data_IF_491697544172
#
_entry.id   IF_491697544172
#
_cell.length_a   1.000
_cell.length_b   1.000
_cell.length_c   1.000
_cell.angle_alpha   90.00
_cell.angle_beta   90.00
_cell.angle_gamma   90.00
#
_symmetry.space_group_name_H-M   'P 1'
#
loop_
_entity.id
_entity.type
_entity.pdbx_description
1 polymer ?
#
# COMPACT_ATOMS: atom_id res chain seq x y z
N UNK A 1 25.84 -8.25 2.36
CA UNK A 1 25.36 -7.62 2.68
C UNK A 1 25.28 -7.02 3.89
N UNK A 2 25.51 -5.50 3.93
CA UNK A 2 25.97 -4.93 5.69
C UNK A 2 24.64 -5.32 6.41
N UNK A 3 24.42 -5.50 7.78
CA UNK A 3 23.13 -5.47 8.53
C UNK A 3 22.15 -4.54 8.61
N UNK A 4 22.72 -3.27 7.74
CA UNK A 4 22.07 -2.42 7.86
C UNK A 4 20.32 -2.56 6.83
N UNK A 5 21.38 -2.70 5.45
CA UNK A 5 20.51 -3.23 4.12
C UNK A 5 19.43 -4.09 4.52
N UNK A 6 20.03 -4.98 5.14
CA UNK A 6 19.55 -5.96 5.47
C UNK A 6 18.15 -6.19 6.50
N UNK A 7 18.58 -4.81 7.64
CA UNK A 7 17.09 -4.33 8.15
C UNK A 7 16.10 -3.98 8.13
N UNK A 8 16.61 -2.62 6.86
CA UNK A 8 16.17 -1.68 5.86
C UNK A 8 14.97 -2.90 4.88
N UNK A 9 15.75 -3.54 4.38
CA UNK A 9 14.88 -4.84 3.36
C UNK A 9 14.04 -5.28 3.90
N UNK A 10 14.10 -5.75 5.37
CA UNK A 10 13.42 -6.78 6.38
C UNK A 10 12.13 -5.69 7.22
N UNK A 11 11.92 -4.50 7.40
CA UNK A 11 11.34 -3.76 7.94
C UNK A 11 10.35 -3.37 6.39
N UNK A 12 11.24 -3.01 5.28
CA UNK A 12 9.91 -3.02 3.90
C UNK A 12 8.96 -3.99 3.92
N UNK A 13 9.77 -5.20 3.55
CA UNK A 13 8.75 -6.15 3.81
C UNK A 13 8.07 -6.91 4.63
N UNK A 14 8.18 -6.34 5.72
CA UNK A 14 6.99 -6.72 6.93
C UNK A 14 6.01 -5.34 6.86
N UNK A 15 6.16 -4.57 6.50
CA UNK A 15 5.28 -3.12 5.97
C UNK A 15 4.65 -3.35 4.86
N UNK A 16 5.05 -4.23 3.81
CA UNK A 16 3.80 -4.34 2.68
C UNK A 16 3.00 -5.46 3.04
N UNK A 17 3.70 -6.17 3.85
CA UNK A 17 3.03 -7.57 4.34
C UNK A 17 2.02 -7.16 4.58
N UNK A 18 1.87 -6.67 6.16
CA UNK A 18 1.09 -5.40 6.70
C UNK A 18 -0.39 -4.60 6.08
N UNK A 19 0.62 -3.73 5.28
CA UNK A 19 -0.43 -3.26 4.15
C UNK A 19 -1.37 -3.67 3.57
N UNK A 20 -0.91 -4.74 2.38
CA UNK A 20 -1.27 -5.66 1.62
C UNK A 20 -2.60 -6.30 2.77
N UNK A 21 -1.79 -7.49 3.22
CA UNK A 21 -2.55 -8.08 4.36
C UNK A 21 -3.71 -7.75 4.80
N UNK A 22 -3.71 -6.29 5.58
CA UNK A 22 -4.66 -5.35 6.17
C UNK A 22 -5.59 -4.86 4.68
N UNK A 23 -5.30 -4.90 3.96
CA UNK A 23 -6.62 -4.12 2.84
C UNK A 23 -7.06 -5.65 2.70
N UNK A 24 -6.40 -6.63 1.98
CA UNK A 24 -6.88 -8.17 1.73
C UNK A 24 -8.08 -8.51 2.66
N UNK A 25 -7.59 -8.31 4.24
CA UNK A 25 -8.70 -8.81 4.88
C UNK A 25 -9.76 -8.47 4.94
N UNK A 26 -9.72 -6.50 4.82
CA UNK A 26 -10.74 -6.16 5.58
C UNK A 26 -11.63 -6.13 4.11
N UNK A 27 -11.08 -6.50 3.08
CA UNK A 27 -11.92 -6.54 1.63
C UNK A 27 -12.35 -7.86 1.85
N UNK A 28 -12.12 -8.70 2.30
CA UNK A 28 -12.52 -10.36 2.38
C UNK A 28 -13.63 -9.92 3.38
N UNK A 29 -13.54 -9.70 4.12
CA UNK A 29 -14.31 -9.36 5.32
C UNK A 29 -15.63 -8.44 4.81
N UNK A 30 -15.74 -7.62 4.14
CA UNK A 30 -16.67 -6.40 4.02
C UNK A 30 -17.51 -7.64 2.19
N UNK A 31 -16.87 -8.34 2.05
CA UNK A 31 -17.54 -9.21 1.10
C UNK A 31 -17.91 -10.73 0.97
N UNK A 32 -17.86 -11.01 2.71
CA UNK A 32 -18.08 -12.12 3.42
C UNK A 32 -19.72 -12.31 3.54
N UNK A 33 -20.70 -12.96 2.81
CA UNK A 33 -21.83 -13.20 3.40
C UNK A 33 -22.13 -14.02 4.41
N UNK A 34 -21.21 -15.19 5.43
CA UNK A 34 -21.31 -15.31 6.38
C UNK A 34 -21.36 -14.68 7.49
N UNK A 35 -20.21 -13.62 7.27
CA UNK A 35 -19.74 -12.67 8.03
C UNK A 35 -21.07 -11.30 8.52
N UNK A 36 -21.50 -11.13 7.58
CA UNK A 36 -23.05 -10.19 7.42
C UNK A 36 -24.19 -11.21 8.17
N UNK A 37 -23.98 -12.25 8.47
CA UNK A 37 -25.24 -12.92 8.99
C UNK A 37 -24.92 -13.05 10.73
N UNK A 38 -23.72 -12.78 11.02
CA UNK A 38 -23.84 -12.45 12.36
C UNK A 38 -24.30 -11.02 13.03
N UNK A 39 -24.83 -11.14 14.71
CA UNK A 39 -25.72 -10.00 14.68
C UNK A 39 -24.52 -9.19 15.36
N UNK A 40 -24.87 -8.11 15.10
CA UNK A 40 -24.10 -6.88 15.51
C UNK A 40 -22.88 -6.84 14.29
N UNK A 41 -23.33 -7.20 13.37
CA UNK A 41 -21.47 -7.49 12.05
C UNK A 41 -21.25 -6.24 11.86
N UNK A 42 -22.01 -5.14 11.72
CA UNK A 42 -21.47 -3.76 11.55
C UNK A 42 -21.13 -2.96 12.32
N UNK A 43 -21.12 -3.22 13.51
CA UNK A 43 -20.44 -2.67 14.95
C UNK A 43 -19.12 -3.23 14.87
N UNK A 44 -19.04 -4.44 14.92
CA UNK A 44 -17.86 -5.58 15.16
C UNK A 44 -16.78 -5.20 13.61
N UNK A 45 -17.59 -4.78 12.23
CA UNK A 45 -16.71 -4.49 11.17
C UNK A 45 -16.05 -2.84 11.17
N UNK A 46 -16.74 -2.46 11.92
CA UNK A 46 -16.49 -0.90 12.15
C UNK A 46 -15.10 -1.07 13.17
N UNK A 47 -15.18 -1.61 14.07
CA UNK A 47 -14.23 -2.02 15.16
C UNK A 47 -12.87 -2.63 14.57
N UNK A 48 -13.03 -3.58 13.87
CA UNK A 48 -11.95 -4.22 13.03
C UNK A 48 -11.36 -3.62 12.24
N UNK A 49 -12.10 -2.88 11.43
CA UNK A 49 -11.73 -2.16 10.06
C UNK A 49 -11.03 -0.61 10.48
N UNK A 50 -11.38 -0.11 11.86
CA UNK A 50 -10.45 1.19 12.50
C UNK A 50 -9.45 0.15 13.04
N UNK A 51 -8.92 -0.74 13.56
CA UNK A 51 -7.86 -1.36 14.20
C UNK A 51 -6.83 -1.56 13.05
N UNK A 52 -7.43 -2.38 11.95
CA UNK A 52 -6.94 -2.15 10.85
C UNK A 52 -6.30 -0.90 9.76
N UNK A 53 -7.31 -0.52 9.78
CA UNK A 53 -7.03 0.93 8.96
C UNK A 53 -5.64 1.77 9.75
N UNK A 54 -5.46 1.67 10.97
CA UNK A 54 -4.63 2.48 11.70
C UNK A 54 -2.83 1.43 11.31
N UNK A 55 -3.35 0.12 11.55
CA UNK A 55 -2.07 -1.03 11.04
C UNK A 55 -1.41 -0.48 9.34
N UNK A 56 -2.55 -0.44 8.73
CA UNK A 56 -2.24 -0.31 7.16
C UNK A 56 -1.51 1.26 7.37
N UNK A 57 -2.15 2.27 7.88
CA UNK A 57 -1.73 3.35 7.52
C UNK A 57 -0.56 3.68 8.19
N UNK A 58 -0.05 3.41 9.15
CA UNK A 58 1.54 2.87 9.90
C UNK A 58 1.86 2.33 9.12
N UNK A 59 1.70 0.88 8.80
CA UNK A 59 2.83 0.30 7.93
C UNK A 59 3.02 1.00 6.47
N UNK A 60 2.31 2.21 5.50
CA UNK A 60 2.62 3.10 4.59
C UNK A 60 3.59 3.53 5.23
N UNK A 61 3.90 4.71 5.96
CA UNK A 61 4.37 5.44 6.51
C UNK A 61 6.24 4.80 6.38
N UNK A 62 6.12 3.56 6.66
CA UNK A 62 7.40 2.86 6.96
C UNK A 62 7.72 2.21 5.21
N UNK A 63 6.68 1.51 4.80
CA UNK A 63 7.36 1.40 3.16
C UNK A 63 7.99 2.39 2.84
N UNK A 64 7.15 3.55 3.16
CA UNK A 64 7.95 4.75 1.68
C UNK A 64 8.93 5.40 2.64
N UNK A 65 9.35 5.08 3.68
CA UNK A 65 10.72 5.82 4.46
C UNK A 65 11.60 4.73 3.56
N UNK A 66 11.50 3.92 4.21
CA UNK A 66 12.51 2.25 3.21
C UNK A 66 12.24 2.80 2.12
N UNK A 67 11.28 2.19 1.24
CA UNK A 67 11.45 2.83 -0.09
C UNK A 67 12.30 3.65 -1.05
N UNK A 68 12.77 4.63 -0.09
CA UNK A 68 13.30 6.00 -0.57
C UNK A 68 14.64 5.43 -0.42
N UNK A 69 15.33 5.24 0.64
CA UNK A 69 16.44 4.82 1.30
C UNK A 69 16.97 3.61 0.41
N UNK A 70 15.85 2.53 -0.22
CA UNK A 70 16.65 0.92 -1.12
C UNK A 70 16.68 2.04 -2.40
N UNK A 71 15.64 2.67 -2.92
CA UNK A 71 16.04 3.53 -4.03
C UNK A 71 17.41 4.38 -4.33
N UNK A 72 17.73 5.08 -3.37
CA UNK A 72 19.05 5.67 -3.05
C UNK A 72 20.14 5.12 -3.37
N UNK A 73 19.88 3.58 -2.71
CA UNK A 73 21.01 2.62 -2.56
C UNK A 73 21.57 2.15 -4.25
N UNK A 74 19.61 1.36 -4.82
CA UNK A 74 19.75 1.19 -6.10
C UNK A 74 19.92 1.78 -7.14
N UNK A 75 20.16 2.92 -7.17
CA UNK A 75 20.25 4.46 -7.82
C UNK A 75 21.67 4.92 -7.88
N UNK A 76 22.84 3.99 -6.78
CA UNK A 76 23.89 4.23 -6.41
C UNK A 76 24.85 3.66 -7.26
N UNK A 77 24.03 2.30 -7.57
CA UNK A 77 24.86 0.78 -8.08
C UNK A 77 24.14 0.89 -9.54
N UNK A 78 23.45 1.20 -9.82
CA UNK A 78 22.88 0.50 -11.00
C UNK A 78 23.31 1.70 -12.84
N UNK A 79 23.70 1.28 -13.69
CA UNK A 79 23.48 2.31 -14.80
C UNK A 79 22.23 2.58 -15.41
N UNK A 80 21.56 3.25 -15.12
CA UNK A 80 20.35 3.91 -15.25
C UNK A 80 19.99 4.11 -16.78
N UNK A 81 19.55 3.10 -17.16
CA UNK A 81 18.27 3.58 -18.82
C UNK A 81 17.52 4.48 -18.59
N UNK A 82 16.88 5.11 -19.82
CA UNK A 82 15.78 5.61 -19.45
C UNK A 82 14.54 4.93 -19.51
N UNK A 83 14.69 3.73 -19.49
CA UNK A 83 13.51 2.85 -19.25
C UNK A 83 13.01 2.62 -17.84
N UNK A 84 14.38 2.36 -17.04
CA UNK A 84 14.69 2.29 -15.54
C UNK A 84 14.07 3.79 -15.25
N UNK A 85 14.22 4.66 -15.38
CA UNK A 85 14.06 6.13 -15.22
C UNK A 85 12.60 6.46 -15.20
N UNK A 86 11.72 6.21 -16.55
CA UNK A 86 10.50 6.25 -16.46
C UNK A 86 9.83 4.97 -15.51
N UNK A 87 9.84 3.94 -15.48
CA UNK A 87 9.38 3.18 -14.42
C UNK A 87 9.39 3.42 -13.10
N UNK A 88 10.59 3.56 -12.65
CA UNK A 88 11.46 4.36 -11.26
C UNK A 88 10.10 5.42 -10.98
N UNK A 89 10.20 6.84 -11.80
CA UNK A 89 9.42 7.85 -11.52
C UNK A 89 7.78 7.70 -11.36
N UNK A 90 7.19 6.65 -11.87
CA UNK A 90 6.23 6.34 -12.40
C UNK A 90 5.77 5.47 -10.57
N UNK A 91 6.52 4.87 -10.30
CA UNK A 91 6.40 4.38 -9.23
C UNK A 91 6.55 5.67 -7.40
N UNK A 92 7.51 6.14 -7.92
CA UNK A 92 7.41 7.54 -7.30
C UNK A 92 6.40 8.28 -7.02
N UNK A 93 5.78 8.25 -8.28
CA UNK A 93 4.76 9.04 -8.09
C UNK A 93 3.46 8.63 -7.88
N UNK A 94 2.87 7.50 -8.01
CA UNK A 94 2.16 6.49 -7.24
C UNK A 94 2.19 6.61 -5.46
N UNK A 95 3.03 6.30 -5.51
CA UNK A 95 3.86 6.34 -3.66
C UNK A 95 3.48 7.62 -3.19
N UNK A 96 3.74 8.68 -3.83
CA UNK A 96 3.62 10.30 -3.46
C UNK A 96 1.88 10.06 -3.61
N UNK A 97 1.47 9.91 -4.34
CA UNK A 97 -0.18 9.57 -4.96
C UNK A 97 -0.81 8.93 -3.63
N UNK A 98 -0.31 7.96 -3.03
CA UNK A 98 -1.06 7.29 -2.29
C UNK A 98 -0.88 7.98 -0.98
N UNK A 99 0.48 8.21 -0.63
CA UNK A 99 1.01 9.50 0.89
C UNK A 99 -0.16 10.37 0.85
N UNK A 100 -0.55 10.78 0.14
CA UNK A 100 -1.13 12.44 -0.12
C UNK A 100 -2.80 12.20 0.30
N UNK A 101 -3.26 10.68 -0.15
CA UNK A 101 -4.31 10.29 -0.49
C UNK A 101 -4.66 10.11 1.04
N UNK A 102 -3.95 9.26 1.94
CA UNK A 102 -3.73 8.87 3.15
C UNK A 102 -3.87 9.66 4.26
N UNK A 103 -3.19 11.17 3.93
CA UNK A 103 -2.80 12.39 4.69
C UNK A 103 -4.62 13.08 4.36
N UNK A 104 -5.01 12.97 3.13
CA UNK A 104 -6.59 13.12 2.95
C UNK A 104 -7.37 12.88 3.95
N UNK A 105 -7.30 11.64 4.05
CA UNK A 105 -8.33 10.50 4.42
C UNK A 105 -8.49 10.51 5.77
N UNK A 106 -7.28 10.86 6.44
CA UNK A 106 -6.98 11.21 7.83
C UNK A 106 -7.42 12.50 8.79
N UNK A 107 -7.48 13.54 7.51
CA UNK A 107 -8.35 14.99 8.12
C UNK A 107 -9.59 14.98 7.56
N UNK A 108 -9.96 14.04 6.57
CA UNK A 108 -11.21 14.61 6.04
C UNK A 108 -12.06 13.18 6.15
N UNK A 109 -11.77 12.12 6.71
CA UNK A 109 -12.45 10.81 6.58
C UNK A 109 -12.30 10.03 5.53
N UNK A 110 -12.51 8.74 5.48
CA UNK A 110 -12.97 8.42 4.27
C UNK A 110 -14.00 8.68 3.42
N UNK A 111 -13.95 8.58 2.63
CA UNK A 111 -15.18 9.01 1.38
C UNK A 111 -15.66 7.64 0.87
N UNK A 112 -16.80 7.66 0.56
CA UNK A 112 -17.99 6.35 0.23
C UNK A 112 -18.57 6.89 -0.72
N UNK A 113 -18.21 5.80 -2.00
CA UNK A 113 -18.75 6.30 -3.11
C UNK A 113 -19.78 5.22 -3.66
N UNK A 114 -20.71 5.76 -4.26
CA UNK A 114 -22.17 4.91 -4.47
C UNK A 114 -21.51 3.95 -5.62
N UNK A 115 -20.94 3.93 -6.63
CA UNK A 115 -20.76 3.43 -7.86
C UNK A 115 -19.37 2.43 -6.86
N UNK A 116 -19.55 1.46 -7.48
CA UNK A 116 -18.43 0.07 -7.03
C UNK A 116 -16.69 0.54 -7.63
N UNK A 117 -16.91 1.00 -9.12
CA UNK A 117 -15.88 0.81 -9.93
C UNK A 117 -14.98 2.77 -8.73
N UNK A 118 -15.79 3.21 -8.93
CA UNK A 118 -15.45 4.41 -8.07
C UNK A 118 -14.85 3.88 -6.90
N UNK A 119 -15.69 3.48 -5.86
CA UNK A 119 -14.97 2.81 -4.78
C UNK A 119 -13.83 2.27 -4.63
N UNK A 120 -13.82 1.64 -5.65
CA UNK A 120 -12.36 0.66 -6.01
C UNK A 120 -11.00 1.45 -6.75
N UNK A 121 -11.41 2.42 -7.32
CA UNK A 121 -10.50 3.43 -7.44
C UNK A 121 -9.79 4.24 -6.53
N UNK A 122 -10.99 4.84 -5.94
CA UNK A 122 -10.94 6.21 -5.28
C UNK A 122 -11.45 5.92 -3.20
N UNK A 123 -12.20 5.04 -3.57
CA UNK A 123 -12.21 4.51 -1.86
C UNK A 123 -11.44 3.85 -1.09
N UNK A 124 -11.89 3.57 -0.18
CA UNK A 124 -10.47 2.51 0.67
C UNK A 124 -9.83 1.23 0.17
N UNK A 125 -10.33 0.62 -1.06
CA UNK A 125 -10.14 -0.09 -1.60
C UNK A 125 -8.64 -0.28 -2.74
N UNK A 126 -9.05 1.11 -2.97
CA UNK A 126 -8.07 1.59 -4.08
C UNK A 126 -6.49 1.39 -3.45
N UNK A 127 -6.03 1.39 -1.73
CA UNK A 127 -5.00 1.52 -1.32
C UNK A 127 -4.32 -0.20 -1.54
N UNK A 128 -5.15 -1.32 -1.75
CA UNK A 128 -4.75 -2.34 -1.71
C UNK A 128 -4.68 -2.30 -3.85
N UNK A 129 -5.54 -1.79 -4.69
CA UNK A 129 -5.14 -1.83 -5.83
C UNK A 129 -3.93 -1.39 -6.09
N UNK A 130 -3.61 -0.39 -5.49
CA UNK A 130 -2.37 0.64 -5.81
C UNK A 130 -0.88 -0.25 -5.23
N UNK A 131 -1.45 -0.97 -4.54
CA UNK A 131 -0.17 -1.41 -3.50
C UNK A 131 0.25 -2.63 -4.59
N UNK A 132 -0.87 -3.35 -5.20
CA UNK A 132 -0.63 -4.13 -6.07
C UNK A 132 0.11 -3.56 -7.28
N UNK A 133 -0.24 -2.68 -8.20
CA UNK A 133 0.23 -1.77 -9.24
C UNK A 133 2.29 -1.34 -8.90
N UNK A 134 2.10 -0.91 -7.00
CA UNK A 134 3.79 -0.85 -6.81
C UNK A 134 4.14 -2.06 -7.03
N UNK A 135 3.67 -3.35 -6.24
CA UNK A 135 4.61 -4.61 -6.94
C UNK A 135 4.53 -4.81 -8.04
N UNK A 136 3.94 -4.75 -8.87
CA UNK A 136 3.93 -4.87 -10.33
C UNK A 136 4.95 -4.08 -10.83
N UNK A 137 5.23 -2.53 -10.52
CA UNK A 137 6.41 -1.78 -11.24
C UNK A 137 7.33 -2.22 -10.44
N UNK A 138 7.81 -2.34 -9.41
CA UNK A 138 8.49 -2.74 -8.70
C UNK A 138 9.90 -3.95 -9.61
N UNK A 139 8.88 -5.38 -10.11
CA UNK A 139 9.22 -6.60 -10.30
C UNK A 139 9.49 -5.81 -12.11
N UNK A 140 8.72 -5.09 -12.58
CA UNK A 140 9.86 -4.65 -14.07
C UNK A 140 10.71 -4.23 -13.99
N UNK A 141 10.81 -2.96 -12.79
CA UNK A 141 12.42 -2.51 -12.33
C UNK A 141 13.33 -4.12 -12.12
N UNK A 142 12.75 -4.93 -11.84
CA UNK A 142 13.65 -5.80 -11.37
C UNK A 142 14.20 -6.73 -12.61
N UNK A 143 13.27 -7.03 -13.52
CA UNK A 143 13.72 -7.57 -14.95
C UNK A 143 14.28 -7.37 -16.06
N UNK A 144 14.49 -5.21 -16.15
CA UNK A 144 15.18 -4.40 -16.93
C UNK A 144 16.85 -4.38 -16.56
N UNK A 145 17.21 -4.65 -15.67
CA UNK A 145 18.85 -4.58 -14.76
C UNK A 145 18.93 -6.62 -14.05
#
# INVERSE_FOLDING_TARGET
MTIFIFTINFIHSIAASIWLGGCFLMITLSMSHKFKLIENYQSIFQTISYSLRELVNGSMILIFLTGIIMTIQKLSLVQTDASYAIILGLKVLLSLGILFRIWQFRNSGYPTYSNKYLEWIMGYNSFAVYGVMIFFLADLLENIV
#
